data_IF_434526228072
#
_entry.id   IF_434526228072
#
_cell.length_a   1.000
_cell.length_b   1.000
_cell.length_c   1.000
_cell.angle_alpha   90.00
_cell.angle_beta   90.00
_cell.angle_gamma   90.00
#
_symmetry.space_group_name_H-M   'P 1'
#
loop_
_entity.id
_entity.type
_entity.pdbx_description
1 polymer ?
#
# COMPACT_ATOMS: atom_id res chain seq x y z
N UNK A 1 1.61 16.00 -18.03
CA UNK A 1 2.85 16.12 -16.72
C UNK A 1 2.32 14.91 -15.66
N UNK A 2 1.63 14.66 -15.02
CA UNK A 2 0.92 13.89 -14.20
C UNK A 2 1.37 12.62 -14.51
N UNK A 3 0.50 12.18 -15.79
CA UNK A 3 0.70 11.08 -16.37
C UNK A 3 2.44 10.48 -16.83
N UNK A 4 3.33 11.54 -17.32
CA UNK A 4 4.29 11.32 -17.56
C UNK A 4 5.52 10.79 -16.32
N UNK A 5 5.00 11.94 -15.00
CA UNK A 5 5.63 11.50 -14.12
C UNK A 5 5.08 10.08 -13.52
N UNK A 6 4.21 9.60 -13.90
CA UNK A 6 3.70 7.97 -13.13
C UNK A 6 4.38 6.92 -14.54
N UNK A 7 4.38 7.17 -15.82
CA UNK A 7 5.01 6.39 -16.67
C UNK A 7 6.26 6.26 -16.38
N UNK A 8 7.36 7.66 -16.30
CA UNK A 8 8.81 7.60 -16.12
C UNK A 8 8.93 6.57 -15.37
N UNK A 9 7.98 6.60 -14.15
CA UNK A 9 8.63 5.99 -12.88
C UNK A 9 8.15 4.21 -13.31
N UNK A 10 7.04 4.17 -13.82
CA UNK A 10 6.93 3.11 -14.45
C UNK A 10 7.77 2.13 -15.52
N UNK A 11 8.03 2.80 -16.20
CA UNK A 11 9.21 2.05 -17.18
C UNK A 11 10.41 2.40 -16.59
N UNK A 12 11.03 2.92 -15.29
CA UNK A 12 12.07 3.00 -14.78
C UNK A 12 13.24 3.75 -15.64
N UNK A 13 12.41 5.07 -16.08
CA UNK A 13 13.36 6.01 -16.80
C UNK A 13 13.86 7.30 -15.33
N UNK A 14 13.23 7.19 -14.37
CA UNK A 14 13.83 7.83 -13.17
C UNK A 14 13.05 7.24 -11.98
N UNK A 15 13.94 7.39 -11.01
CA UNK A 15 13.52 6.41 -9.86
C UNK A 15 11.75 7.05 -9.02
N UNK A 16 11.20 6.64 -8.57
CA UNK A 16 9.49 6.90 -8.42
C UNK A 16 9.66 8.13 -7.24
N UNK A 17 10.82 8.62 -6.36
CA UNK A 17 11.29 10.18 -5.84
C UNK A 17 10.98 10.93 -6.78
N UNK A 18 11.29 11.19 -7.70
CA UNK A 18 11.18 12.13 -9.05
C UNK A 18 9.65 12.09 -9.51
N UNK A 19 9.18 11.42 -9.53
CA UNK A 19 7.86 10.98 -9.56
C UNK A 19 6.78 11.61 -8.51
N UNK A 20 7.12 11.39 -7.67
CA UNK A 20 6.11 11.60 -6.38
C UNK A 20 6.40 13.08 -6.06
N UNK A 21 7.87 14.06 -5.97
CA UNK A 21 7.96 15.23 -6.20
C UNK A 21 7.49 15.83 -6.91
N UNK A 22 7.78 15.69 -8.18
CA UNK A 22 6.67 16.18 -9.35
C UNK A 22 5.09 16.75 -9.02
N UNK A 23 4.71 15.71 -8.24
CA UNK A 23 3.41 15.79 -8.12
C UNK A 23 2.78 16.74 -7.27
N UNK A 24 3.54 17.26 -6.27
CA UNK A 24 3.46 18.62 -5.80
C UNK A 24 3.45 19.52 -6.47
N UNK A 25 4.29 19.92 -7.60
CA UNK A 25 4.20 21.15 -7.87
C UNK A 25 3.12 20.89 -9.26
N UNK A 26 2.49 19.58 -9.60
CA UNK A 26 1.42 19.88 -10.51
C UNK A 26 0.54 19.81 -9.94
N UNK A 27 -0.12 19.97 -9.14
CA UNK A 27 -1.15 20.38 -7.88
C UNK A 27 -1.35 22.37 -8.50
N UNK A 28 -0.37 22.91 -8.20
CA UNK A 28 0.39 24.08 -8.56
C UNK A 28 0.13 24.67 -9.62
N UNK A 29 0.57 24.08 -10.63
CA UNK A 29 0.11 23.86 -12.20
C UNK A 29 -1.21 23.91 -13.02
N UNK A 30 -1.65 23.05 -12.24
CA UNK A 30 -3.27 22.46 -12.30
C UNK A 30 -4.03 23.80 -11.68
N UNK A 31 -3.67 24.43 -10.82
CA UNK A 31 -4.62 25.27 -10.05
C UNK A 31 -4.48 26.60 -10.80
N UNK A 32 -2.72 27.19 -11.50
CA UNK A 32 -2.76 27.63 -12.26
C UNK A 32 -3.39 27.80 -13.32
N UNK A 33 -3.28 26.63 -14.20
CA UNK A 33 -3.97 26.57 -15.46
C UNK A 33 -5.57 26.47 -15.74
N UNK A 34 -6.51 26.17 -14.23
CA UNK A 34 -7.82 26.36 -13.94
C UNK A 34 -8.18 28.24 -14.19
N UNK A 35 -7.39 28.78 -13.23
CA UNK A 35 -6.82 30.28 -13.17
C UNK A 35 -7.46 30.73 -14.25
N UNK A 36 -6.13 30.51 -15.19
CA UNK A 36 -6.08 31.16 -16.51
C UNK A 36 -7.22 30.75 -17.44
N UNK A 37 -7.55 29.34 -16.92
CA UNK A 37 -9.21 28.87 -17.95
C UNK A 37 -9.93 29.97 -18.10
N UNK A 38 -10.49 30.29 -16.14
CA UNK A 38 -11.55 31.14 -15.71
C UNK A 38 -11.28 32.52 -16.02
N UNK A 39 -9.56 33.06 -15.84
CA UNK A 39 -9.81 34.64 -16.99
C UNK A 39 -9.80 34.86 -18.40
N UNK A 40 -9.62 33.43 -18.91
CA UNK A 40 -9.96 33.42 -20.67
C UNK A 40 -11.06 33.38 -20.78
N UNK A 41 -11.13 32.56 -20.13
CA UNK A 41 -13.36 32.70 -20.39
C UNK A 41 -13.75 34.05 -20.46
N UNK A 42 -13.36 34.84 -19.39
CA UNK A 42 -13.96 36.41 -18.43
C UNK A 42 -13.77 37.42 -20.09
N UNK A 43 -12.41 36.92 -20.21
CA UNK A 43 -11.55 38.32 -21.59
C UNK A 43 -12.18 37.85 -22.57
N UNK A 44 -11.71 36.35 -23.23
CA UNK A 44 -12.44 36.09 -24.66
C UNK A 44 -13.31 35.40 -24.59
N UNK A 45 -14.61 36.06 -25.51
CA UNK A 45 -15.80 34.78 -26.15
C UNK A 45 -15.72 33.72 -26.56
N UNK A 46 -14.66 33.14 -27.49
CA UNK A 46 -14.06 32.73 -28.49
C UNK A 46 -14.14 31.47 -28.34
N UNK A 47 -12.72 31.37 -27.11
CA UNK A 47 -12.46 29.74 -26.75
C UNK A 47 -13.29 29.04 -25.48
N UNK A 48 -14.67 29.45 -25.17
CA UNK A 48 -15.38 29.14 -23.78
C UNK A 48 -15.15 27.58 -24.20
N UNK A 49 -14.85 26.75 -24.35
CA UNK A 49 -15.21 25.04 -24.55
C UNK A 49 -13.66 24.80 -24.00
N UNK A 50 -11.98 25.39 -24.60
CA UNK A 50 -11.03 24.79 -24.05
C UNK A 50 -10.80 25.46 -23.11
N UNK A 51 -11.23 26.38 -22.64
CA UNK A 51 -11.35 27.49 -20.86
C UNK A 51 -12.40 26.05 -20.04
N UNK A 52 -13.13 25.43 -20.19
CA UNK A 52 -14.19 25.08 -19.59
C UNK A 52 -13.65 23.30 -19.33
N UNK A 53 -12.81 22.70 -20.51
CA UNK A 53 -11.81 21.75 -20.39
C UNK A 53 -10.82 21.68 -19.38
N UNK A 54 -10.24 23.38 -19.81
CA UNK A 54 -9.05 23.40 -18.53
C UNK A 54 -9.52 23.34 -16.86
N UNK A 55 -10.46 24.00 -16.84
CA UNK A 55 -10.65 23.92 -15.77
C UNK A 55 -11.35 23.05 -14.59
N UNK A 56 -11.87 21.95 -15.84
CA UNK A 56 -12.58 20.84 -15.64
C UNK A 56 -11.52 19.78 -14.89
N UNK A 57 -10.24 19.86 -15.92
CA UNK A 57 -9.27 18.93 -16.02
C UNK A 57 -8.35 19.52 -14.73
N UNK A 58 -8.35 20.65 -14.40
CA UNK A 58 -7.86 21.13 -13.17
C UNK A 58 -8.13 20.77 -12.12
N UNK A 59 -9.57 21.20 -11.84
CA UNK A 59 -10.20 20.96 -10.39
C UNK A 59 -10.59 19.48 -10.34
N UNK A 60 -10.74 18.78 -11.09
CA UNK A 60 -10.58 17.05 -11.09
C UNK A 60 -9.31 16.42 -10.23
N UNK A 61 -7.94 16.76 -11.11
CA UNK A 61 -6.76 16.45 -10.67
C UNK A 61 -6.23 16.93 -9.13
N UNK A 62 -6.51 18.40 -9.35
CA UNK A 62 -6.63 18.75 -7.33
C UNK A 62 -7.80 18.94 -6.40
N UNK A 63 -9.09 17.97 -6.99
CA UNK A 63 -9.53 16.93 -6.16
C UNK A 63 -8.96 15.41 -5.74
N UNK A 64 -8.62 14.93 -7.17
CA UNK A 64 -7.71 13.81 -6.21
C UNK A 64 -6.87 13.91 -5.82
N UNK A 65 -6.05 14.89 -5.65
CA UNK A 65 -4.36 14.92 -5.02
C UNK A 65 -4.89 15.56 -3.63
N UNK A 66 -6.29 16.10 -3.32
CA UNK A 66 -6.76 16.22 -2.44
C UNK A 66 -7.41 14.81 -1.31
N UNK A 67 -8.03 14.20 -2.45
CA UNK A 67 -8.10 12.89 -1.72
C UNK A 67 -7.41 11.93 -1.38
N UNK A 68 -6.45 11.99 -2.17
CA UNK A 68 -5.30 11.26 -1.40
C UNK A 68 -4.59 11.61 -0.43
N UNK A 69 -4.18 13.02 -0.29
CA UNK A 69 -3.59 13.83 1.01
C UNK A 69 -4.86 13.49 2.42
N UNK A 70 -6.04 13.53 2.05
CA UNK A 70 -7.33 12.72 3.10
C UNK A 70 -6.97 11.66 3.41
N UNK A 71 -6.74 10.99 2.17
CA UNK A 71 -6.22 9.25 2.50
C UNK A 71 -5.16 9.21 3.65
N UNK A 72 -4.23 10.21 3.35
CA UNK A 72 -2.76 10.05 4.21
C UNK A 72 -2.73 10.02 5.49
N UNK A 73 -3.85 10.83 5.55
CA UNK A 73 -4.50 11.51 7.11
C UNK A 73 -5.54 10.82 7.87
N UNK A 74 -5.86 10.26 6.89
CA UNK A 74 -6.91 8.95 7.71
C UNK A 74 -6.51 7.22 8.21
N UNK A 75 -5.19 7.41 7.60
CA UNK A 75 -4.24 6.26 8.35
C UNK A 75 -3.12 6.62 9.07
N UNK A 76 -2.52 5.87 9.70
CA UNK A 76 -0.91 5.71 10.21
C UNK A 76 -0.25 5.92 9.65
N UNK A 77 0.47 6.27 9.89
CA UNK A 77 1.93 6.52 8.71
C UNK A 77 3.20 4.98 9.20
N UNK A 78 2.66 3.83 8.94
CA UNK A 78 3.12 2.92 9.06
C UNK A 78 3.09 2.49 7.56
N UNK A 79 3.99 1.30 6.82
CA UNK A 79 4.18 0.20 5.64
C UNK A 79 4.07 -1.28 6.51
N UNK A 80 3.63 -1.43 6.93
CA UNK A 80 3.73 -3.08 7.85
C UNK A 80 2.57 -3.53 8.37
N UNK A 81 1.79 -4.48 7.73
CA UNK A 81 0.70 -4.94 8.03
C UNK A 81 0.72 -6.69 8.11
N UNK A 82 -0.03 -6.71 9.30
CA UNK A 82 -0.03 -8.55 9.69
C UNK A 82 -1.78 -8.62 10.10
N UNK A 83 -2.12 -9.59 10.01
CA UNK A 83 -2.99 -10.59 10.59
C UNK A 83 -2.83 -10.79 11.75
N UNK A 84 -1.14 -10.81 12.37
CA UNK A 84 -1.34 -11.15 13.93
C UNK A 84 0.12 -10.27 14.22
N UNK A 85 -0.24 -9.61 15.68
CA UNK A 85 0.40 -8.64 15.81
C UNK A 85 1.12 -9.54 17.12
N UNK A 86 0.85 -10.43 17.52
CA UNK A 86 1.60 -10.54 18.49
C UNK A 86 2.94 -11.81 17.97
N UNK A 87 2.84 -12.43 17.32
CA UNK A 87 3.60 -12.70 16.24
C UNK A 87 3.59 -12.89 15.13
N UNK A 88 3.91 -11.61 14.47
CA UNK A 88 4.24 -11.65 12.88
C UNK A 88 4.75 -12.79 11.86
N UNK A 89 4.23 -13.44 11.16
CA UNK A 89 4.90 -13.79 10.46
C UNK A 89 6.64 -13.26 9.65
N UNK A 90 7.84 -14.08 9.94
CA UNK A 90 8.82 -13.86 10.04
C UNK A 90 9.63 -13.82 8.65
N UNK A 91 9.79 -13.10 7.80
CA UNK A 91 10.69 -13.74 6.29
C UNK A 91 11.49 -13.93 6.17
N UNK A 92 11.78 -15.52 5.98
CA UNK A 92 13.22 -16.26 5.62
C UNK A 92 13.99 -15.96 4.83
N UNK A 93 13.50 -16.04 3.20
CA UNK A 93 14.32 -15.67 1.91
C UNK A 93 14.18 -14.14 1.76
N UNK A 94 13.28 -13.28 2.01
CA UNK A 94 13.24 -12.04 1.91
C UNK A 94 14.07 -11.58 2.77
N UNK A 95 14.26 -10.13 3.11
CA UNK A 95 15.01 -9.60 4.03
C UNK A 95 14.12 -8.15 4.19
N UNK A 96 13.16 -7.92 5.39
CA UNK A 96 12.94 -6.62 5.59
C UNK A 96 14.03 -5.24 5.48
N UNK A 97 13.57 -4.39 5.32
CA UNK A 97 14.38 -3.15 5.44
C UNK A 97 14.75 -2.99 6.88
N UNK A 98 16.44 -2.35 6.91
CA UNK A 98 16.95 -2.14 8.00
C UNK A 98 16.32 -1.71 9.29
N UNK A 99 15.37 -0.25 8.54
CA UNK A 99 14.64 1.07 9.25
C UNK A 99 13.02 0.25 9.82
N UNK A 100 12.67 -0.99 9.11
CA UNK A 100 11.76 -1.14 9.05
C UNK A 100 10.44 -0.95 10.00
N UNK A 101 10.85 -0.86 11.49
CA UNK A 101 10.05 -0.48 12.28
C UNK A 101 10.45 0.93 13.26
N UNK A 102 11.58 1.44 12.96
CA UNK A 102 12.32 2.24 13.24
C UNK A 102 11.89 3.91 13.00
N UNK A 103 11.26 3.98 11.52
CA UNK A 103 10.63 5.02 11.11
C UNK A 103 9.22 5.31 11.59
N UNK A 104 8.94 4.41 12.47
CA UNK A 104 7.20 4.58 13.13
C UNK A 104 6.75 5.64 13.91
N UNK A 105 5.92 6.56 13.47
CA UNK A 105 5.92 7.85 14.28
C UNK A 105 5.76 7.67 15.79
N UNK A 106 5.58 9.17 16.39
CA UNK A 106 4.92 9.23 17.70
C UNK A 106 3.67 9.73 18.00
N UNK A 107 3.34 10.20 16.92
CA UNK A 107 2.34 11.36 16.15
C UNK A 107 2.23 12.25 17.74
N UNK A 108 3.10 12.54 17.85
CA UNK A 108 3.19 13.60 19.55
C UNK A 108 1.96 12.59 20.57
N UNK A 109 1.79 11.58 20.60
CA UNK A 109 0.93 11.42 21.97
C UNK A 109 2.22 11.13 23.32
N UNK A 110 1.33 12.02 24.27
CA UNK A 110 2.06 11.33 25.29
C UNK A 110 3.02 10.30 25.51
N UNK A 111 3.79 10.20 26.41
CA UNK A 111 4.83 9.44 26.37
C UNK A 111 5.23 8.19 24.91
N UNK A 112 5.17 8.42 24.01
CA UNK A 112 4.88 7.54 23.27
C UNK A 112 6.40 7.71 22.18
N UNK A 113 7.30 9.18 22.44
CA UNK A 113 8.55 9.24 22.47
C UNK A 113 9.89 8.22 22.95
N UNK A 114 9.37 8.02 24.09
CA UNK A 114 9.74 6.96 24.93
C UNK A 114 9.54 5.36 24.86
N UNK A 115 8.42 5.18 23.95
CA UNK A 115 7.95 3.83 23.34
C UNK A 115 8.76 3.23 22.63
N UNK A 116 9.09 2.07 22.53
CA UNK A 116 10.06 1.39 21.60
C UNK A 116 9.21 1.48 19.98
N UNK A 117 10.25 1.37 19.07
CA UNK A 117 9.32 1.62 17.93
C UNK A 117 8.29 0.41 17.21
N UNK A 118 8.62 -0.90 17.81
CA UNK A 118 7.90 -2.24 18.12
C UNK A 118 6.11 -2.06 18.38
N UNK A 119 6.26 -1.50 19.81
CA UNK A 119 5.18 -1.21 20.59
C UNK A 119 4.23 0.36 20.13
N UNK A 120 5.17 0.98 19.64
CA UNK A 120 4.05 2.06 18.40
C UNK A 120 3.70 1.85 17.44
N UNK A 121 4.34 0.54 16.38
CA UNK A 121 3.50 0.23 15.48
C UNK A 121 2.28 -1.14 16.04
N UNK A 122 3.03 -1.75 16.74
CA UNK A 122 1.84 -2.79 17.38
C UNK A 122 0.34 -1.49 17.80
N UNK A 123 0.65 -0.82 18.71
CA UNK A 123 -0.36 0.06 18.60
C UNK A 123 -1.37 1.35 17.80
N UNK A 124 -0.31 1.48 17.01
CA UNK A 124 -1.05 2.16 15.46
C UNK A 124 -2.02 1.00 14.54
N UNK A 125 -1.03 0.21 14.55
CA UNK A 125 -1.39 -1.20 13.67
C UNK A 125 -2.63 -1.65 14.08
N UNK A 126 -3.10 -1.61 15.39
CA UNK A 126 -4.15 -2.17 16.32
C UNK A 126 -5.15 -1.55 16.10
N UNK A 127 -5.31 -0.28 16.15
CA UNK A 127 -5.85 0.83 16.40
C UNK A 127 -6.55 0.98 15.44
N UNK A 128 -5.78 0.86 13.80
CA UNK A 128 -6.38 1.14 12.43
C UNK A 128 -7.09 0.50 11.74
N UNK A 129 -6.47 -0.75 12.09
CA UNK A 129 -6.80 -1.95 11.27
C UNK A 129 -7.07 -3.09 12.54
N UNK A 130 -8.14 -3.31 13.32
CA UNK A 130 -8.23 -4.14 14.01
C UNK A 130 -8.85 -5.40 13.68
N UNK A 131 -9.67 -5.08 12.50
CA UNK A 131 -10.04 -6.49 11.66
C UNK A 131 -9.01 -7.42 10.85
N UNK A 132 -8.02 -6.90 10.56
CA UNK A 132 -7.08 -8.28 10.25
C UNK A 132 -6.93 -9.09 11.40
N UNK A 133 -7.00 -10.06 11.40
CA UNK A 133 -6.60 -11.55 11.72
C UNK A 133 -6.45 -12.25 10.89
N UNK A 134 -5.81 -13.92 11.90
CA UNK A 134 -5.46 -14.88 10.90
C UNK A 134 -7.00 -15.62 10.19
N UNK A 135 -6.52 -16.33 9.68
CA UNK A 135 -7.93 -16.82 8.65
C UNK A 135 -7.86 -18.67 8.88
N UNK A 136 -8.84 -19.24 9.55
CA UNK A 136 -8.87 -20.25 9.68
C UNK A 136 -9.51 -21.28 8.38
N UNK A 137 -9.06 -22.51 8.02
CA UNK A 137 -9.31 -22.76 6.65
C UNK A 137 -9.53 -24.58 6.82
N UNK A 138 -10.51 -24.94 6.83
CA UNK A 138 -10.65 -26.51 6.50
C UNK A 138 -9.83 -27.38 5.85
N UNK A 139 -8.79 -26.69 5.27
CA UNK A 139 -7.55 -27.53 4.70
C UNK A 139 -6.47 -28.20 5.72
N UNK A 140 -5.49 -28.84 5.27
CA UNK A 140 -3.93 -29.25 5.85
C UNK A 140 -3.10 -27.34 5.36
N UNK A 141 -2.31 -27.35 6.18
CA UNK A 141 -1.25 -26.10 6.00
C UNK A 141 -0.33 -26.48 4.51
N UNK A 142 -0.48 -27.49 4.23
CA UNK A 142 0.02 -27.56 3.02
C UNK A 142 -0.79 -27.25 1.70
N UNK A 143 -1.92 -27.85 1.95
CA UNK A 143 -2.75 -27.29 1.13
C UNK A 143 -3.11 -25.82 0.87
N UNK A 144 -3.19 -25.34 2.20
CA UNK A 144 -3.99 -23.56 2.18
C UNK A 144 -2.27 -22.64 1.75
N UNK A 145 -1.49 -23.33 1.62
CA UNK A 145 0.14 -22.70 0.91
C UNK A 145 -0.31 -23.15 -0.60
N UNK A 146 -0.67 -24.05 -1.32
CA UNK A 146 -0.64 -23.87 -2.10
C UNK A 146 -1.46 -23.37 -2.80
N UNK A 147 -2.95 -22.93 -2.19
CA UNK A 147 -4.27 -22.01 -2.71
C UNK A 147 -3.67 -20.84 -2.37
N UNK A 148 -3.21 -20.55 -1.70
CA UNK A 148 -2.21 -19.11 -1.20
C UNK A 148 -1.11 -18.40 -2.53
N UNK A 149 -0.57 -19.97 -2.91
CA UNK A 149 0.67 -19.67 -3.95
C UNK A 149 -0.31 -19.44 -5.26
N UNK A 150 -0.99 -20.23 -5.40
CA UNK A 150 -2.25 -19.42 -7.08
C UNK A 150 -2.82 -18.33 -6.94
N UNK A 151 -3.36 -18.00 -5.62
CA UNK A 151 -3.89 -16.77 -5.41
C UNK A 151 -3.03 -15.79 -5.57
N UNK A 152 -1.88 -16.16 -5.42
CA UNK A 152 -0.95 -14.83 -5.21
C UNK A 152 -0.34 -15.10 -6.75
N UNK A 153 -0.22 -16.30 -7.51
CA UNK A 153 0.10 -15.64 -8.71
C UNK A 153 -1.20 -15.16 -10.04
N UNK A 154 -2.15 -15.27 -9.70
CA UNK A 154 -3.11 -14.80 -10.06
C UNK A 154 -3.35 -13.09 -10.24
N UNK A 155 -2.88 -12.66 -8.98
CA UNK A 155 -2.62 -11.74 -8.62
C UNK A 155 -1.33 -11.03 -9.26
N UNK A 156 -0.56 -11.56 -9.80
CA UNK A 156 0.46 -11.48 -10.72
C UNK A 156 1.83 -10.89 -9.99
N UNK A 157 1.95 -11.73 -8.49
CA UNK A 157 2.92 -11.45 -7.54
C UNK A 157 4.05 -12.09 -8.00
N UNK A 158 5.30 -12.10 -7.88
CA UNK A 158 6.37 -12.58 -8.24
C UNK A 158 6.70 -13.42 -6.95
N UNK A 159 6.76 -15.01 -7.04
CA UNK A 159 6.76 -16.18 -5.84
C UNK A 159 8.31 -15.67 -5.96
N UNK A 160 8.52 -15.29 -4.60
CA UNK A 160 10.15 -15.79 -4.18
C UNK A 160 10.78 -17.09 -3.74
N UNK A 161 9.67 -18.09 -2.56
CA UNK A 161 10.31 -19.00 -1.94
C UNK A 161 8.48 -19.43 -1.30
N UNK A 162 8.61 -20.84 -1.55
CA UNK A 162 7.45 -21.51 -1.28
C UNK A 162 7.54 -22.98 -0.95
N UNK A 163 7.50 -23.52 0.14
CA UNK A 163 7.59 -24.74 1.00
C UNK A 163 6.07 -25.11 1.73
N UNK A 164 5.51 -25.71 0.85
CA UNK A 164 4.04 -26.21 1.45
C UNK A 164 4.12 -27.08 2.57
N UNK A 165 5.66 -27.75 2.86
CA UNK A 165 4.96 -28.67 4.07
C UNK A 165 5.50 -28.25 5.04
N UNK A 166 6.52 -26.86 5.13
CA UNK A 166 7.21 -25.73 6.43
C UNK A 166 5.71 -24.97 6.53
N UNK A 167 4.93 -25.27 5.39
CA UNK A 167 3.77 -24.14 6.03
C UNK A 167 3.86 -22.38 5.59
N UNK A 168 5.20 -22.34 4.32
CA UNK A 168 5.42 -21.23 4.04
C UNK A 168 5.48 -20.50 2.32
N UNK A 169 5.14 -19.43 2.24
CA UNK A 169 5.13 -18.60 0.82
C UNK A 169 5.92 -16.89 1.41
N UNK A 170 6.84 -16.88 0.44
CA UNK A 170 7.35 -15.29 0.38
C UNK A 170 6.65 -14.84 -1.17
N UNK A 171 6.38 -14.11 -1.20
CA UNK A 171 6.52 -13.34 -2.70
C UNK A 171 6.22 -11.62 -2.38
N UNK A 172 6.54 -11.15 -3.70
CA UNK A 172 6.92 -9.94 -3.83
C UNK A 172 5.49 -8.95 -5.10
N UNK A 173 4.66 -8.23 -4.18
CA UNK A 173 4.13 -7.50 -5.03
C UNK A 173 4.81 -6.31 -5.43
N UNK A 174 3.93 -5.68 -6.89
CA UNK A 174 4.97 -4.60 -7.50
C UNK A 174 3.41 -3.44 -7.80
N UNK A 175 3.66 -2.42 -7.11
CA UNK A 175 2.39 -1.72 -7.80
C UNK A 175 2.49 -1.46 -9.30
N UNK A 176 1.44 -0.92 -9.83
CA UNK A 176 1.30 -0.72 -11.17
C UNK A 176 2.10 0.78 -12.07
N UNK A 177 2.14 1.71 -10.84
CA UNK A 177 2.14 3.05 -11.42
C UNK A 177 3.79 3.53 -10.98
N UNK A 178 4.34 2.99 -9.73
CA UNK A 178 5.75 3.38 -9.33
C UNK A 178 6.05 2.82 -9.21
N UNK A 179 5.69 1.45 -9.14
CA UNK A 179 6.42 -0.04 -9.03
C UNK A 179 7.40 0.06 -7.93
N UNK A 180 6.37 0.18 -7.17
CA UNK A 180 6.73 -0.02 -5.78
C UNK A 180 6.31 -1.66 -5.03
N UNK A 181 7.97 -1.97 -4.57
CA UNK A 181 7.53 -3.30 -4.12
C UNK A 181 7.09 -3.52 -2.91
N UNK A 182 6.26 -4.57 -2.18
CA UNK A 182 5.61 -4.74 -1.35
C UNK A 182 5.55 -6.42 -0.87
N UNK A 183 6.69 -6.86 0.10
CA UNK A 183 7.13 -7.83 0.21
C UNK A 183 5.95 -8.53 0.66
N UNK A 184 5.45 -9.96 0.80
CA UNK A 184 4.51 -10.50 1.47
C UNK A 184 4.80 -11.86 1.79
N UNK A 185 4.43 -12.57 3.24
CA UNK A 185 4.84 -13.62 3.70
C UNK A 185 3.33 -14.21 4.26
N UNK A 186 3.30 -15.20 4.02
CA UNK A 186 2.02 -16.11 4.10
C UNK A 186 2.71 -17.38 5.21
N UNK A 187 1.85 -17.39 5.85
CA UNK A 187 2.35 -18.74 7.14
C UNK A 187 1.27 -19.51 7.14
N UNK A 188 1.26 -20.83 7.43
CA UNK A 188 0.03 -21.93 7.90
C UNK A 188 0.38 -22.51 8.64
N UNK A 189 -0.25 -22.54 9.51
CA UNK A 189 -0.18 -23.41 11.40
C UNK A 189 -1.10 -24.48 11.46
N UNK A 190 -0.61 -25.80 11.67
CA UNK A 190 -1.69 -26.77 12.11
C UNK A 190 -2.65 -26.45 13.19
N UNK A 191 -4.11 -26.58 12.68
CA UNK A 191 -5.13 -26.00 13.94
C UNK A 191 -6.26 -27.13 14.08
N UNK A 192 -6.70 -27.72 14.93
CA UNK A 192 -7.69 -28.60 15.18
C UNK A 192 -8.70 -28.29 14.05
N UNK A 193 -8.70 -29.32 13.26
CA UNK A 193 -9.76 -29.34 11.82
C UNK A 193 -9.88 -28.09 10.24
N UNK A 194 -7.96 -28.60 10.74
CA UNK A 194 -7.49 -27.40 9.50
C UNK A 194 -6.54 -26.48 9.67
N UNK A 195 -6.25 -25.49 9.14
CA UNK A 195 -5.08 -24.72 9.40
C UNK A 195 -5.66 -22.93 9.89
N UNK A 196 -4.80 -22.54 10.47
CA UNK A 196 -4.48 -21.17 10.69
C UNK A 196 -3.68 -20.33 9.96
N UNK A 197 -3.62 -19.55 9.15
CA UNK A 197 -3.18 -18.93 8.01
C UNK A 197 -3.18 -17.39 8.69
N UNK A 198 -1.91 -16.59 8.59
CA UNK A 198 -1.40 -15.40 8.51
C UNK A 198 -0.77 -15.16 7.59
N UNK A 199 -0.91 -13.91 7.34
CA UNK A 199 -0.14 -13.05 6.10
C UNK A 199 0.28 -11.47 6.40
N UNK A 200 1.67 -11.24 6.34
CA UNK A 200 2.06 -9.87 6.44
C UNK A 200 2.54 -9.22 5.20
N UNK A 201 2.14 -8.23 5.26
CA UNK A 201 2.55 -7.23 4.04
C UNK A 201 3.77 -6.08 4.06
N UNK A 202 4.78 -5.79 3.88
CA UNK A 202 5.54 -4.84 4.36
C UNK A 202 6.01 -4.11 3.29
N UNK A 203 5.96 -2.93 2.90
CA UNK A 203 6.91 -1.88 2.03
C UNK A 203 8.48 -1.65 2.13
N UNK A 204 8.72 -1.83 0.73
CA UNK A 204 10.68 -1.96 1.03
C UNK A 204 11.22 -0.12 0.96
N UNK A 205 10.13 0.11 0.67
CA UNK A 205 10.74 2.02 0.42
C UNK A 205 9.20 3.01 1.34
N UNK A 206 9.65 4.11 1.80
CA UNK A 206 8.58 4.90 2.58
C UNK A 206 8.30 4.72 3.71
N UNK A 207 7.67 5.91 4.34
CA UNK A 207 7.70 5.86 6.13
C UNK A 207 5.76 5.49 6.06
N UNK A 208 4.95 5.51 4.88
CA UNK A 208 3.52 5.37 4.81
C UNK A 208 3.32 4.64 3.29
N UNK A 209 2.17 3.43 3.26
CA UNK A 209 1.71 2.34 2.53
C UNK A 209 0.88 3.52 2.29
N UNK A 210 -0.04 4.58 2.75
CA UNK A 210 -1.44 5.03 2.62
C UNK A 210 -2.70 3.59 2.64
N UNK A 211 -2.50 2.91 3.76
CA UNK A 211 -2.81 1.53 3.88
C UNK A 211 -3.12 0.49 2.79
N UNK A 212 -2.64 0.57 2.21
CA UNK A 212 -2.25 -0.32 0.70
C UNK A 212 -1.90 -1.76 1.35
N UNK A 213 -0.85 -2.20 2.35
CA UNK A 213 -0.56 -3.02 2.74
C UNK A 213 -1.44 -3.90 3.67
N UNK A 214 -2.10 -3.36 4.40
CA UNK A 214 -3.81 -3.41 5.10
C UNK A 214 -4.80 -3.92 4.28
N UNK A 215 -4.63 -2.82 3.17
CA UNK A 215 -5.97 -3.44 2.32
C UNK A 215 -5.38 -4.69 1.26
N UNK A 216 -4.09 -4.69 0.94
CA UNK A 216 -3.90 -5.76 0.35
C UNK A 216 -4.01 -7.45 1.13
N UNK A 217 -3.43 -7.15 2.26
CA UNK A 217 -4.16 -8.38 3.45
C UNK A 217 -5.09 -8.75 3.79
N UNK A 218 -6.44 -7.55 3.81
CA UNK A 218 -7.81 -7.75 4.04
C UNK A 218 -8.06 -8.00 2.69
N UNK A 219 -7.98 -8.46 1.49
CA UNK A 219 -8.43 -8.93 0.17
C UNK A 219 -7.67 -10.26 0.26
N UNK A 220 -6.55 -10.34 0.25
CA UNK A 220 -6.21 -11.63 0.47
C UNK A 220 -6.43 -12.85 1.28
N UNK A 221 -6.57 -12.61 2.39
CA UNK A 221 -7.22 -13.07 3.42
C UNK A 221 -8.93 -13.65 3.27
N UNK A 222 -9.61 -12.54 2.61
CA UNK A 222 -10.52 -12.44 2.46
C UNK A 222 -11.17 -13.72 1.07
N UNK A 223 -10.38 -13.33 0.12
CA UNK A 223 -10.28 -14.19 -0.91
C UNK A 223 -9.83 -15.71 -0.84
N UNK A 224 -8.71 -16.02 0.09
CA UNK A 224 -8.16 -16.84 0.54
C UNK A 224 -9.41 -17.93 1.36
N UNK A 225 -10.58 -17.33 2.11
CA UNK A 225 -10.97 -18.08 2.63
C UNK A 225 -11.88 -18.46 1.95
N UNK A 226 -12.47 -17.79 0.43
CA UNK A 226 -13.68 -18.46 -0.15
C UNK A 226 -13.40 -19.51 -0.75
N UNK A 227 -14.06 -20.38 -0.59
CA UNK A 227 -14.14 -21.79 -1.07
C UNK A 227 -13.08 -22.41 -1.68
#
# INVERSE_FOLDING_TARGET
MALIAAIGSATALWPFSIGLQSLRYLFFVALAGAALGLFARVRRKERHMMAAVAILLGVAFSGYLFSLYRTARSVPAIHDATTDLRDPPAFVTLSLRKDNLEAVPDEGRPGWKAMPPVERWRALHGEAYPDLKPVRLAMAPDAAIRKAEALARDRGWDIVSVDPKAGHLEATATTRFFRFKDDVIVRARPVQGGSLVDVRSVSRVGRSDLGMNAKRVRKFTRDLAKG
#
